data_IF_515986169093
#
_entry.id   IF_515986169093
#
_cell.length_a   1.000
_cell.length_b   1.000
_cell.length_c   1.000
_cell.angle_alpha   90.00
_cell.angle_beta   90.00
_cell.angle_gamma   90.00
#
_symmetry.space_group_name_H-M   'P 1'
#
loop_
_entity.id
_entity.type
_entity.pdbx_description
1 polymer ?
#
# COMPACT_ATOMS: atom_id res chain seq x y z
N UNK A 1 6.62 -4.92 8.76
CA UNK A 1 6.00 -3.86 8.59
C UNK A 1 5.22 -4.27 10.15
N UNK A 2 5.30 -3.48 11.12
CA UNK A 2 3.86 -3.29 12.70
C UNK A 2 2.78 -3.48 11.56
N UNK A 3 1.69 -4.32 12.92
CA UNK A 3 0.83 -4.00 12.26
C UNK A 3 -0.17 -2.63 12.42
N UNK A 4 0.11 -2.09 13.27
CA UNK A 4 -0.23 -0.74 13.27
C UNK A 4 -0.30 0.29 12.75
N UNK A 5 0.60 0.07 11.24
CA UNK A 5 0.74 0.85 9.94
C UNK A 5 -0.15 0.57 9.19
N UNK A 6 -0.15 -0.78 9.05
CA UNK A 6 -1.14 -1.23 7.83
C UNK A 6 -2.82 -1.06 7.38
N UNK A 7 -2.88 -0.21 8.68
CA UNK A 7 -4.23 0.02 8.17
C UNK A 7 -4.36 2.10 7.79
N UNK A 8 -3.26 2.41 8.01
CA UNK A 8 -2.48 3.78 7.55
C UNK A 8 -1.82 3.90 6.46
N UNK A 9 -1.13 2.72 5.53
CA UNK A 9 -0.50 2.90 4.51
C UNK A 9 -0.87 3.01 3.65
N UNK A 10 -2.02 3.67 3.07
CA UNK A 10 -3.06 3.47 2.19
C UNK A 10 -3.78 5.33 2.20
N UNK A 11 -3.53 5.76 3.49
CA UNK A 11 -3.44 7.07 3.70
C UNK A 11 -2.25 8.02 2.57
N UNK A 12 -3.11 9.24 2.15
CA UNK A 12 -2.43 10.02 1.50
C UNK A 12 -1.39 11.17 2.79
N UNK A 13 0.17 10.88 2.25
CA UNK A 13 1.01 11.55 2.96
C UNK A 13 1.32 10.36 3.98
N UNK A 14 0.71 9.47 4.35
CA UNK A 14 1.43 8.29 5.59
C UNK A 14 2.98 8.35 5.03
N UNK A 15 3.90 8.12 5.92
CA UNK A 15 5.26 7.79 5.63
C UNK A 15 5.71 7.49 7.41
N UNK A 16 6.18 6.43 7.04
CA UNK A 16 7.47 6.28 8.76
C UNK A 16 8.68 6.63 8.34
N UNK A 17 9.00 6.76 6.71
CA UNK A 17 10.37 7.48 6.75
C UNK A 17 10.63 8.94 6.92
N UNK A 18 11.73 9.41 7.34
CA UNK A 18 11.82 10.84 7.44
C UNK A 18 11.34 11.98 6.45
N UNK A 19 10.54 13.00 6.29
CA UNK A 19 9.97 13.69 5.52
C UNK A 19 10.59 14.22 4.56
N UNK A 20 12.11 14.45 4.03
CA UNK A 20 12.63 14.70 3.26
C UNK A 20 13.44 12.85 2.37
N UNK A 21 12.96 11.70 2.90
CA UNK A 21 12.92 10.34 2.23
C UNK A 21 11.81 9.96 1.34
N UNK A 22 11.00 10.71 1.45
CA UNK A 22 9.37 10.27 0.70
C UNK A 22 8.39 10.85 1.15
N UNK A 23 7.34 11.12 -0.32
CA UNK A 23 6.06 11.89 0.46
C UNK A 23 4.45 11.47 1.06
N UNK A 24 4.77 10.24 1.03
CA UNK A 24 4.01 9.29 1.33
C UNK A 24 3.08 8.52 0.28
N UNK A 25 3.08 9.14 -0.77
CA UNK A 25 2.41 9.48 -1.93
C UNK A 25 2.28 7.83 -2.52
N UNK A 26 2.98 7.24 -2.48
CA UNK A 26 3.32 6.09 -3.81
C UNK A 26 2.03 5.07 -3.58
N UNK A 27 1.68 4.29 -2.14
CA UNK A 27 0.89 3.77 -1.71
C UNK A 27 -0.37 4.02 -2.21
N UNK A 28 -0.96 5.35 -1.79
CA UNK A 28 -2.51 5.81 -1.91
C UNK A 28 -2.56 6.47 -3.60
N UNK A 29 -1.52 6.43 -4.20
CA UNK A 29 -1.90 6.46 -6.09
C UNK A 29 -2.26 5.15 -6.31
N UNK A 30 -1.23 4.07 -5.41
CA UNK A 30 -1.12 3.03 -6.34
C UNK A 30 -2.51 2.29 -6.26
N UNK A 31 -3.06 2.80 -4.90
CA UNK A 31 -4.26 1.68 -4.36
C UNK A 31 -5.70 2.88 -5.09
N UNK A 32 -5.86 4.05 -5.46
CA UNK A 32 -7.24 5.00 -6.03
C UNK A 32 -6.26 3.81 -7.63
N UNK A 33 -5.40 3.71 -8.28
CA UNK A 33 -5.28 2.89 -9.72
C UNK A 33 -5.96 1.82 -9.63
N UNK A 34 -5.45 1.03 -8.66
CA UNK A 34 -5.98 -0.71 -7.97
C UNK A 34 -7.24 -0.35 -8.65
N UNK A 35 -8.28 0.23 -7.77
CA UNK A 35 -9.41 0.63 -7.34
C UNK A 35 -10.00 0.93 -8.47
N UNK A 36 -9.75 1.96 -9.33
CA UNK A 36 -10.23 2.76 -10.51
C UNK A 36 -9.91 1.00 -11.75
N UNK A 37 -9.51 0.35 -11.62
CA UNK A 37 -9.66 -0.65 -12.41
C UNK A 37 -10.13 -1.76 -11.69
N UNK A 38 -11.09 -2.02 -10.99
CA UNK A 38 -11.92 -3.08 -10.16
C UNK A 38 -11.28 -3.83 -9.28
N UNK A 39 -9.78 -3.10 -9.45
CA UNK A 39 -8.67 -3.75 -8.43
C UNK A 39 -8.75 -4.14 -7.42
N UNK A 40 -8.35 -4.84 -6.24
CA UNK A 40 -7.93 -4.93 -4.97
C UNK A 40 -6.46 -5.48 -4.39
N UNK A 41 -5.80 -4.37 -3.20
CA UNK A 41 -4.49 -4.76 -3.37
C UNK A 41 -4.61 -5.10 -1.50
N UNK A 42 -4.14 -6.44 -1.22
CA UNK A 42 -4.13 -7.16 0.07
C UNK A 42 -2.54 -6.50 0.33
N UNK A 43 -1.62 -6.55 1.50
CA UNK A 43 -1.21 -6.77 2.14
C UNK A 43 -0.56 -7.82 2.96
N UNK A 44 0.42 -8.30 3.49
CA UNK A 44 0.87 -9.74 4.29
C UNK A 44 1.97 -8.71 4.46
N UNK A 45 2.16 -8.98 6.07
CA UNK A 45 3.80 -8.11 6.84
C UNK A 45 4.14 -9.09 7.71
N UNK A 46 5.15 -9.24 7.75
CA UNK A 46 5.89 -9.94 9.18
C UNK A 46 7.04 -9.82 9.48
N UNK A 47 7.49 -9.09 10.66
CA UNK A 47 8.31 -8.83 11.41
C UNK A 47 9.92 -9.21 11.37
N UNK A 48 10.93 -9.27 10.63
CA UNK A 48 11.89 -9.87 10.27
C UNK A 48 11.93 -10.97 9.14
N UNK A 49 10.83 -10.82 8.78
CA UNK A 49 10.51 -11.55 7.52
C UNK A 49 10.47 -10.89 6.50
N UNK A 50 9.65 -9.86 6.24
CA UNK A 50 9.41 -8.65 4.88
C UNK A 50 7.70 -8.66 4.69
N UNK A 51 7.59 -8.18 3.58
CA UNK A 51 6.38 -7.60 3.27
C UNK A 51 5.97 -8.00 1.82
N UNK A 52 4.49 -8.14 1.77
CA UNK A 52 4.42 -8.33 0.51
C UNK A 52 3.08 -7.72 0.20
N UNK A 53 2.70 -7.18 -1.21
CA UNK A 53 1.95 -6.74 -1.58
C UNK A 53 0.75 -7.73 -2.51
N UNK A 54 0.06 -7.94 -2.41
CA UNK A 54 -0.89 -8.70 -3.58
C UNK A 54 -1.50 -7.99 -4.16
N UNK A 55 -1.55 -7.83 -5.71
CA UNK A 55 -2.72 -7.39 -6.34
C UNK A 55 -3.03 -8.06 -7.14
N UNK A 56 -5.06 -7.87 -7.04
CA UNK A 56 -5.48 -8.92 -7.94
C UNK A 56 -6.46 -7.67 -8.58
N UNK A 57 -6.35 -8.00 -9.81
CA UNK A 57 -6.93 -7.38 -11.19
C UNK A 57 -8.28 -8.41 -11.38
N UNK A 58 -9.25 -7.69 -12.25
CA UNK A 58 -9.76 -8.24 -12.88
C UNK A 58 -9.29 -8.68 -14.65
N UNK A 59 -9.67 -9.49 -15.19
CA UNK A 59 -9.29 -10.32 -16.28
C UNK A 59 -9.98 -9.32 -17.41
N UNK A 60 -10.96 -8.60 -17.41
CA UNK A 60 -12.17 -7.94 -18.29
C UNK A 60 -12.73 -6.54 -17.23
N UNK A 61 -12.50 -5.45 -18.43
CA UNK A 61 -12.79 -4.41 -17.61
C UNK A 61 -14.61 -4.10 -18.40
#
# INVERSE_FOLDING_TARGET
>A
MPPEHLNKIFDPFYTTKDALKGTGLGLAVSYGIIKKHGGDIKVSSEIGTGTTFTVRLPLHG
#
